data_IF_705128079327
#
_entry.id   IF_705128079327
#
_cell.length_a   1.000
_cell.length_b   1.000
_cell.length_c   1.000
_cell.angle_alpha   90.00
_cell.angle_beta   90.00
_cell.angle_gamma   90.00
#
_symmetry.space_group_name_H-M   'P 1'
#
loop_
_entity.id
_entity.type
_entity.pdbx_description
1 polymer ?
#
# COMPACT_ATOMS: atom_id res chain seq x y z
N UNK A 1 11.73 5.21 8.95
CA UNK A 1 10.54 5.23 9.05
C UNK A 1 10.23 5.75 10.53
N UNK A 2 10.50 5.59 11.80
CA UNK A 2 9.89 6.83 12.49
C UNK A 2 10.22 7.87 12.21
N UNK A 3 10.64 9.01 11.04
CA UNK A 3 10.74 10.12 11.24
C UNK A 3 9.32 10.31 10.19
N UNK A 4 9.07 9.36 9.26
CA UNK A 4 8.20 9.63 8.58
C UNK A 4 6.78 9.36 9.24
N UNK A 5 6.84 8.28 10.08
CA UNK A 5 5.70 8.14 10.53
C UNK A 5 5.55 8.99 11.73
N UNK A 6 5.98 9.70 12.35
CA UNK A 6 5.64 10.78 13.09
C UNK A 6 5.37 12.38 12.04
N UNK A 7 6.17 12.22 10.89
CA UNK A 7 5.43 13.12 9.76
C UNK A 7 4.29 12.95 9.67
N UNK A 8 3.59 11.82 8.94
CA UNK A 8 2.42 11.63 8.84
C UNK A 8 1.31 11.79 9.96
N UNK A 9 1.64 11.71 11.25
CA UNK A 9 0.93 11.31 12.27
C UNK A 9 0.61 13.38 12.77
N UNK A 10 1.77 14.33 12.77
CA UNK A 10 2.17 15.38 12.97
C UNK A 10 1.12 16.40 11.57
N UNK A 11 1.34 15.81 10.27
CA UNK A 11 0.22 16.78 8.99
C UNK A 11 -1.01 16.22 9.20
N UNK A 12 -1.47 15.27 9.83
CA UNK A 12 -2.79 14.67 9.75
C UNK A 12 -3.73 14.87 11.21
N UNK A 13 -2.55 15.33 12.38
CA UNK A 13 -3.04 15.82 13.62
C UNK A 13 -3.77 15.04 14.49
N UNK A 14 -4.98 15.13 14.81
CA UNK A 14 -6.21 14.61 15.64
C UNK A 14 -6.76 13.61 14.59
N UNK A 15 -7.02 13.65 13.13
CA UNK A 15 -6.99 12.34 12.11
C UNK A 15 -6.08 11.13 11.99
N UNK A 16 -4.73 11.64 12.76
CA UNK A 16 -3.77 10.55 12.14
C UNK A 16 -4.40 8.86 12.46
N UNK A 17 -5.29 8.45 13.27
CA UNK A 17 -5.42 7.17 13.76
C UNK A 17 -6.40 6.97 12.42
N UNK A 18 -6.83 7.52 11.47
CA UNK A 18 -7.33 6.63 10.34
C UNK A 18 -6.69 5.74 9.33
N UNK A 19 -4.65 6.21 9.65
CA UNK A 19 -4.45 5.48 8.66
C UNK A 19 -3.64 3.87 9.80
N UNK A 20 -4.16 4.34 11.02
CA UNK A 20 -3.40 3.14 11.96
C UNK A 20 -1.80 2.63 11.80
N UNK A 21 -1.20 3.33 11.73
CA UNK A 21 0.09 3.52 10.98
C UNK A 21 1.14 2.51 12.30
N UNK A 22 1.03 2.85 13.28
CA UNK A 22 1.50 2.72 15.08
C UNK A 22 1.84 0.61 14.97
N UNK A 23 0.90 0.07 14.39
CA UNK A 23 0.59 -1.52 14.82
C UNK A 23 0.63 -1.78 13.25
N UNK A 24 1.35 -1.21 12.00
CA UNK A 24 1.83 -2.04 10.71
C UNK A 24 3.16 -2.82 10.54
N UNK A 25 3.02 -3.93 10.27
CA UNK A 25 4.30 -4.54 10.16
C UNK A 25 5.24 -3.87 8.72
N UNK A 26 4.63 -3.69 8.24
CA UNK A 26 4.94 -3.01 7.18
C UNK A 26 6.31 -1.79 7.29
N UNK A 27 5.57 -1.05 8.16
CA UNK A 27 6.00 0.21 8.62
C UNK A 27 7.33 -0.19 9.81
N UNK A 28 7.12 -0.85 10.89
CA UNK A 28 8.16 -1.75 11.32
C UNK A 28 8.89 -1.92 10.81
N UNK A 29 8.75 -2.77 9.73
CA UNK A 29 10.17 -3.67 8.67
C UNK A 29 10.48 -2.71 7.75
N UNK A 30 10.71 -1.93 7.55
CA UNK A 30 11.13 -0.53 6.76
C UNK A 30 11.84 0.30 7.76
N UNK A 31 11.41 0.26 9.29
CA UNK A 31 12.24 0.99 9.92
C UNK A 31 13.85 0.47 10.07
N UNK A 32 14.00 -0.81 10.03
CA UNK A 32 15.06 -1.25 10.15
C UNK A 32 15.99 -1.14 9.08
N UNK A 33 16.89 -0.04 9.35
CA UNK A 33 18.27 0.40 8.09
C UNK A 33 18.61 -0.86 7.41
N UNK A 34 19.05 -1.90 8.21
CA UNK A 34 19.73 -2.91 7.32
C UNK A 34 19.15 -4.14 6.34
N UNK A 35 17.66 -3.96 6.44
CA UNK A 35 16.41 -4.15 5.07
C UNK A 35 16.60 -3.43 4.28
N UNK A 36 17.12 -2.13 4.38
CA UNK A 36 17.14 -1.01 2.91
C UNK A 36 18.49 -1.13 2.04
N UNK A 37 18.35 -1.85 0.87
CA UNK A 37 19.67 -2.48 -0.05
C UNK A 37 19.98 -0.81 -0.51
N UNK A 38 19.58 -0.01 -0.81
CA UNK A 38 19.63 1.36 -1.20
C UNK A 38 18.70 2.14 -1.53
N UNK A 39 18.52 3.30 -2.20
CA UNK A 39 17.69 4.67 -2.24
C UNK A 39 16.05 4.43 -0.85
N UNK A 40 16.82 4.75 0.17
CA UNK A 40 15.36 4.87 1.14
C UNK A 40 14.32 5.64 0.92
N UNK A 41 14.67 6.62 0.41
CA UNK A 41 13.28 7.16 0.04
C UNK A 41 12.25 7.04 -1.25
N UNK A 42 12.92 5.97 -2.04
CA UNK A 42 12.23 4.82 -3.21
C UNK A 42 11.42 3.98 -2.08
N UNK A 43 11.69 3.12 -1.35
CA UNK A 43 11.17 2.38 -0.70
C UNK A 43 9.83 3.33 0.45
N UNK A 44 10.91 4.62 1.11
CA UNK A 44 9.28 5.37 1.70
C UNK A 44 8.21 5.44 0.62
N UNK A 45 8.22 5.97 -0.14
CA UNK A 45 7.32 6.82 -1.53
C UNK A 45 6.29 4.98 -2.05
N UNK A 46 7.62 4.07 -1.94
CA UNK A 46 6.51 3.12 -2.71
C UNK A 46 5.58 2.78 -1.46
N UNK A 47 6.10 2.31 -0.16
CA UNK A 47 5.33 2.06 0.78
C UNK A 47 3.76 2.85 1.48
N UNK A 48 4.20 3.91 1.19
CA UNK A 48 3.34 5.18 1.22
C UNK A 48 2.10 4.87 0.10
N UNK A 49 2.88 4.77 -0.98
CA UNK A 49 1.90 4.04 -2.41
C UNK A 49 1.12 3.02 -2.15
N UNK A 50 1.47 2.09 -1.81
CA UNK A 50 1.11 0.73 -1.34
C UNK A 50 -0.30 0.56 -0.01
N UNK A 51 -0.35 1.59 0.78
CA UNK A 51 -1.02 1.79 1.62
C UNK A 51 -1.99 2.41 1.39
N UNK A 52 -1.84 3.71 0.77
CA UNK A 52 -3.38 4.55 -0.31
C UNK A 52 -3.81 3.56 -1.07
N UNK A 53 -3.27 2.46 -1.42
CA UNK A 53 -4.07 1.81 -2.52
C UNK A 53 -4.88 0.89 -1.67
N UNK A 54 -3.98 0.36 -0.81
CA UNK A 54 -4.75 -0.47 0.18
C UNK A 54 -5.57 0.05 1.07
N UNK A 55 -5.50 0.80 1.39
CA UNK A 55 -6.46 1.54 2.39
C UNK A 55 -7.92 1.85 1.48
N UNK A 56 -7.49 2.52 0.47
CA UNK A 56 -8.67 3.37 -0.31
C UNK A 56 -9.51 2.24 -1.17
N UNK A 57 -9.19 0.62 -0.67
CA UNK A 57 -9.90 -0.20 -1.03
C UNK A 57 -10.86 -0.85 -0.27
N UNK A 58 -10.89 -0.21 1.03
CA UNK A 58 -11.61 -0.29 2.02
C UNK A 58 -13.42 0.65 1.82
N UNK A 59 -14.26 0.18 2.16
CA UNK A 59 -15.45 0.74 2.30
C UNK A 59 -15.78 1.15 3.69
N UNK A 60 -15.45 2.81 3.98
CA UNK A 60 -15.39 3.39 5.42
C UNK A 60 -16.63 3.77 5.91
N UNK A 61 -17.09 3.85 7.20
CA UNK A 61 -18.46 4.27 7.69
C UNK A 61 -18.72 5.99 6.29
N UNK A 62 -20.07 6.12 6.68
CA UNK A 62 -20.23 7.15 6.09
C UNK A 62 -19.68 9.06 6.46
N UNK A 63 -19.95 8.66 7.38
CA UNK A 63 -19.46 9.72 8.40
C UNK A 63 -17.98 9.88 8.35
N UNK A 64 -16.94 8.74 7.77
CA UNK A 64 -15.90 8.90 7.38
C UNK A 64 -15.44 9.01 6.17
N UNK A 65 -16.31 8.84 5.33
CA UNK A 65 -16.06 8.66 3.90
C UNK A 65 -15.08 9.46 3.41
N UNK A 66 -15.49 11.22 3.69
CA UNK A 66 -14.81 12.19 2.91
C UNK A 66 -13.37 12.53 3.94
N UNK A 67 -12.98 12.19 5.13
CA UNK A 67 -11.79 11.53 5.87
C UNK A 67 -10.79 10.41 5.39
N UNK A 68 -11.80 9.36 5.10
CA UNK A 68 -10.92 8.36 4.04
C UNK A 68 -10.21 8.69 2.81
N UNK A 69 -11.01 9.38 1.79
CA UNK A 69 -10.55 9.75 0.79
C UNK A 69 -9.40 10.43 0.71
N UNK A 70 -9.36 12.27 1.50
CA UNK A 70 -8.32 12.64 2.11
C UNK A 70 -7.45 12.52 2.33
N UNK A 71 -7.44 11.22 3.12
CA UNK A 71 -6.18 10.41 3.35
C UNK A 71 -5.17 9.63 2.61
N UNK A 72 -5.78 8.98 1.83
CA UNK A 72 -5.31 8.18 1.04
C UNK A 72 -5.01 9.27 -0.46
N UNK A 73 -5.51 10.38 -0.44
CA UNK A 73 -5.28 11.14 -1.68
C UNK A 73 -3.75 12.18 -0.57
N UNK A 74 -3.77 12.37 0.53
CA UNK A 74 -2.78 12.91 1.17
C UNK A 74 -1.52 11.78 1.15
N UNK A 75 -1.56 10.48 1.10
CA UNK A 75 -0.94 9.21 0.80
C UNK A 75 -0.09 9.31 -0.43
N UNK A 76 -0.76 9.44 -1.56
CA UNK A 76 -0.09 9.77 -2.55
C UNK A 76 0.52 10.68 -2.90
N UNK A 77 0.04 12.01 -2.47
CA UNK A 77 0.13 13.07 -3.05
C UNK A 77 2.37 13.25 -2.27
N UNK A 78 2.32 12.51 -0.91
CA UNK A 78 3.59 12.17 -0.59
C UNK A 78 4.41 11.43 -1.43
N UNK A 79 3.49 10.45 -1.81
CA UNK A 79 4.62 9.57 -2.68
C UNK A 79 5.03 10.16 -3.96
N UNK A 80 3.95 11.30 -4.49
CA UNK A 80 4.66 12.29 -5.46
C UNK A 80 5.55 13.09 -5.44
N UNK A 81 5.54 13.40 -4.09
CA UNK A 81 6.78 14.67 -4.01
C UNK A 81 8.07 13.95 -3.31
N UNK A 82 7.85 13.00 -2.83
CA UNK A 82 9.41 12.29 -2.20
C UNK A 82 9.89 12.01 -3.69
N UNK A 83 9.15 11.11 -4.41
CA UNK A 83 9.97 10.32 -5.88
C UNK A 83 10.51 12.05 -6.56
N UNK A 84 9.38 12.87 -7.10
CA UNK A 84 9.73 14.44 -7.44
C UNK A 84 10.69 14.70 -6.86
N UNK A 85 11.29 15.00 -5.93
CA UNK A 85 12.45 15.56 -4.90
C UNK A 85 13.56 14.74 -5.43
N UNK A 86 13.43 13.76 -5.87
CA UNK A 86 15.02 12.91 -6.09
C UNK A 86 14.77 12.50 -7.75
N UNK A 87 14.23 12.98 -8.58
CA UNK A 87 14.11 12.81 -9.82
C UNK A 87 14.08 11.03 -10.25
N UNK A 88 13.43 10.20 -9.22
CA UNK A 88 12.72 8.98 -9.53
C UNK A 88 11.52 8.38 -10.33
N UNK A 89 11.78 8.84 -11.52
CA UNK A 89 10.68 9.06 -12.76
C UNK A 89 10.95 7.50 -13.01
N UNK A 90 11.47 6.78 -13.25
CA UNK A 90 10.78 5.99 -13.41
C UNK A 90 10.50 4.89 -12.41
N UNK A 91 10.69 5.01 -11.25
CA UNK A 91 9.87 4.07 -10.30
C UNK A 91 8.44 4.77 -10.38
N UNK A 92 8.53 6.21 -10.36
CA UNK A 92 6.70 7.15 -10.42
C UNK A 92 6.07 6.42 -11.71
N UNK A 93 6.24 5.81 -12.93
CA UNK A 93 6.08 5.10 -14.01
C UNK A 93 5.75 3.87 -13.30
N UNK A 94 6.91 3.13 -13.24
CA UNK A 94 6.50 2.06 -12.67
C UNK A 94 5.29 1.92 -11.94
N UNK A 95 5.43 2.64 -11.09
CA UNK A 95 4.41 2.73 -10.15
C UNK A 95 2.64 2.79 -10.65
N UNK A 96 2.63 3.84 -11.58
CA UNK A 96 1.55 3.93 -12.27
C UNK A 96 0.90 3.33 -13.07
N UNK A 97 1.93 2.17 -13.75
CA UNK A 97 1.72 0.66 -14.50
C UNK A 97 1.08 0.09 -13.86
N UNK A 98 1.82 -0.06 -12.52
CA UNK A 98 1.41 -1.30 -11.81
C UNK A 98 0.07 -1.30 -11.12
N UNK A 99 -0.14 0.14 -10.80
CA UNK A 99 -1.72 0.66 -9.95
C UNK A 99 -3.16 0.29 -11.07
N UNK A 100 -2.48 0.89 -12.58
CA UNK A 100 -3.23 0.33 -13.26
C UNK A 100 -3.74 -0.85 -13.53
N UNK A 101 -2.86 -1.51 -13.91
CA UNK A 101 -2.80 -3.19 -13.62
C UNK A 101 -3.41 -3.41 -13.06
N UNK A 102 -3.79 -3.73 -11.34
CA UNK A 102 -4.47 -3.43 -10.04
C UNK A 102 -5.28 -2.87 -10.30
N UNK A 103 -5.72 -2.19 -10.52
CA UNK A 103 -7.53 -1.41 -10.30
C UNK A 103 -8.56 -2.14 -11.71
N UNK A 104 -7.29 -2.30 -12.69
CA UNK A 104 -8.07 -3.51 -13.41
C UNK A 104 -8.70 -4.58 -13.26
N UNK A 105 -7.68 -4.86 -12.98
CA UNK A 105 -8.07 -6.78 -12.16
C UNK A 105 -9.06 -6.54 -11.01
N UNK A 106 -8.70 -5.61 -10.38
CA UNK A 106 -9.87 -5.78 -8.72
C UNK A 106 -11.37 -5.19 -9.33
N UNK A 107 -11.02 -4.28 -10.69
CA UNK A 107 -12.44 -4.39 -11.08
C UNK A 107 -13.60 -5.39 -11.47
N UNK A 108 -12.40 -6.26 -12.76
CA UNK A 108 -12.94 -7.38 -13.53
C UNK A 108 -13.40 -8.52 -11.99
N UNK A 109 -12.24 -8.67 -10.87
CA UNK A 109 -12.86 -9.45 -10.19
C UNK A 109 -13.90 -8.57 -9.21
N UNK A 110 -14.28 -8.04 -9.29
CA UNK A 110 -15.59 -7.55 -8.72
C UNK A 110 -17.01 -7.54 -9.47
N UNK A 111 -17.01 -7.46 -10.65
CA UNK A 111 -17.50 -7.79 -11.33
C UNK A 111 -17.77 -9.62 -11.79
N UNK A 112 -16.92 -10.19 -11.62
CA UNK A 112 -17.23 -11.89 -11.63
C UNK A 112 -17.40 -12.56 -9.66
N UNK A 113 -17.68 -13.74 -10.27
CA UNK A 113 -17.87 -14.48 -8.74
C UNK A 113 -16.50 -15.33 -8.62
N UNK A 114 -15.40 -15.11 -9.25
CA UNK A 114 -14.76 -15.74 -8.89
C UNK A 114 -13.32 -15.33 -8.02
N UNK A 115 -13.14 -16.35 -7.12
CA UNK A 115 -12.08 -16.00 -6.17
C UNK A 115 -10.98 -15.81 -6.79
N UNK A 116 -9.62 -15.18 -6.38
CA UNK A 116 -8.30 -14.97 -6.64
C UNK A 116 -7.58 -16.21 -6.04
N UNK A 117 -7.09 -16.57 -7.07
CA UNK A 117 -5.64 -17.66 -6.22
C UNK A 117 -4.58 -16.41 -5.37
N UNK A 118 -4.66 -17.27 -4.49
CA UNK A 118 -3.63 -16.72 -3.33
C UNK A 118 -2.22 -15.83 -3.86
N UNK A 119 -1.67 -16.49 -4.77
CA UNK A 119 -0.49 -15.97 -5.55
C UNK A 119 -1.00 -14.43 -6.37
N UNK A 120 -2.27 -14.83 -7.14
CA UNK A 120 -2.98 -13.19 -7.45
C UNK A 120 -3.18 -12.59 -6.51
N UNK A 121 -4.40 -13.19 -5.25
CA UNK A 121 -4.25 -11.85 -4.05
C UNK A 121 -2.82 -11.20 -3.57
N UNK A 122 -2.21 -12.06 -3.60
CA UNK A 122 -0.38 -11.17 -3.00
C UNK A 122 -0.25 -10.26 -4.08
N UNK A 123 -0.45 -10.60 -5.17
CA UNK A 123 -0.07 -9.22 -6.42
C UNK A 123 -0.94 -7.78 -6.17
N UNK A 124 -2.57 -8.64 -5.83
CA UNK A 124 -3.48 -7.85 -5.95
C UNK A 124 -3.22 -6.77 -5.08
N UNK A 125 -2.53 -6.93 -3.66
CA UNK A 125 -2.19 -6.07 -1.94
C UNK A 125 -1.24 -5.73 -2.23
N UNK A 126 0.00 -5.72 -2.90
CA UNK A 126 1.73 -6.15 -2.38
C UNK A 126 2.22 -5.72 -3.46
N UNK A 127 1.65 -5.58 -4.49
CA UNK A 127 2.05 -5.10 -5.64
C UNK A 127 3.28 -4.16 -6.33
N UNK A 128 2.95 -2.93 -5.80
CA UNK A 128 3.83 -2.32 -5.27
C UNK A 128 5.68 -2.77 -4.47
N UNK A 129 4.80 -3.62 -2.85
CA UNK A 129 6.32 -3.65 -2.06
C UNK A 129 6.87 -4.96 -3.33
N UNK A 130 6.22 -5.85 -3.58
CA UNK A 130 6.83 -6.91 -4.80
C UNK A 130 7.60 -6.10 -5.63
N UNK A 131 7.46 -4.91 -5.98
CA UNK A 131 8.63 -4.42 -7.19
C UNK A 131 9.55 -4.10 -6.23
N UNK A 132 9.68 -3.58 -5.35
CA UNK A 132 11.00 -3.03 -4.27
C UNK A 132 11.94 -4.24 -4.41
N UNK A 133 11.71 -5.56 -4.05
CA UNK A 133 11.92 -6.91 -3.73
C UNK A 133 12.90 -7.48 -4.76
N UNK A 134 11.80 -7.00 -6.01
CA UNK A 134 12.44 -7.42 -7.24
C UNK A 134 13.25 -6.54 -7.92
N UNK A 135 13.34 -5.60 -7.74
CA UNK A 135 14.31 -4.58 -7.68
C UNK A 135 15.49 -4.04 -7.03
N UNK A 136 15.63 -5.01 -6.49
CA UNK A 136 16.51 -5.04 -4.80
C UNK A 136 16.75 -4.12 -4.19
N UNK A 137 15.65 -3.02 -3.67
CA UNK A 137 15.47 -1.92 -2.47
C UNK A 137 15.63 -2.27 -1.93
N UNK A 138 15.22 -3.74 -1.33
CA UNK A 138 14.81 -3.94 -0.11
C UNK A 138 14.69 -5.63 0.13
N UNK A 139 15.58 -6.00 0.73
CA UNK A 139 15.44 -7.39 1.68
C UNK A 139 14.51 -8.36 1.46
N UNK A 140 14.50 -9.28 0.43
CA UNK A 140 13.88 -10.60 0.29
C UNK A 140 13.20 -10.86 1.47
N UNK A 141 13.15 -10.47 2.88
CA UNK A 141 12.70 -11.19 3.88
C UNK A 141 11.57 -10.34 3.99
N UNK A 142 11.25 -9.23 3.32
CA UNK A 142 9.71 -8.78 3.81
C UNK A 142 9.14 -9.30 2.84
N UNK A 143 9.29 -10.79 2.23
CA UNK A 143 7.96 -11.61 1.62
C UNK A 143 7.58 -12.45 3.04
N UNK A 144 8.27 -12.71 3.64
CA UNK A 144 7.83 -13.81 5.48
C UNK A 144 7.03 -12.57 5.18
N UNK A 145 6.87 -11.43 5.84
CA UNK A 145 6.00 -10.02 6.29
C UNK A 145 4.82 -10.40 5.02
N UNK A 146 4.68 -10.53 4.22
CA UNK A 146 3.82 -10.33 2.98
C UNK A 146 2.83 -11.10 3.59
N UNK A 147 3.39 -13.01 3.16
CA UNK A 147 2.55 -14.03 4.02
C UNK A 147 2.04 -14.37 4.86
N UNK A 148 2.50 -13.70 5.79
CA UNK A 148 2.00 -13.42 7.34
C UNK A 148 0.71 -12.69 7.07
N UNK A 149 0.75 -11.90 6.62
CA UNK A 149 -0.46 -10.60 6.58
C UNK A 149 -1.47 -11.33 5.69
N UNK A 150 -0.91 -12.21 4.62
CA UNK A 150 -2.16 -12.89 3.79
C UNK A 150 -2.78 -13.81 4.79
N UNK A 151 -2.07 -14.46 5.59
CA UNK A 151 -2.17 -15.76 6.07
C UNK A 151 -3.55 -15.51 7.06
N UNK A 152 -3.22 -13.79 7.93
CA UNK A 152 -4.14 -13.58 8.92
C UNK A 152 -4.64 -12.23 7.92
N UNK A 153 -5.66 -12.67 6.30
CA UNK A 153 -6.42 -11.64 6.05
C UNK A 153 -7.69 -12.50 5.89
N UNK A 154 -8.76 -11.92 6.32
CA UNK A 154 -10.41 -12.41 6.21
C UNK A 154 -10.35 -11.63 4.11
N UNK A 155 -10.50 -12.82 3.17
CA UNK A 155 -10.71 -12.42 2.17
C UNK A 155 -12.22 -12.14 1.37
N UNK A 156 -13.12 -12.23 2.50
CA UNK A 156 -14.15 -11.87 2.71
C UNK A 156 -14.97 -10.38 3.28
N UNK A 157 -13.49 -9.80 3.46
CA UNK A 157 -13.49 -8.00 4.25
C UNK A 157 -13.08 -7.57 3.07
N UNK A 158 -12.29 -7.98 1.67
CA UNK A 158 -12.02 -7.04 0.99
C UNK A 158 -13.13 -6.97 -0.23
N UNK A 159 -13.76 -5.67 -0.34
CA UNK A 159 -15.05 -5.35 -0.85
C UNK A 159 -14.82 -5.84 -2.99
N UNK A 160 -13.61 -4.96 -3.01
CA UNK A 160 -13.72 -5.31 -4.65
C UNK A 160 -13.09 -6.19 -5.35
N UNK A 161 -12.44 -7.42 -4.22
CA UNK A 161 -12.08 -8.96 -4.36
C UNK A 161 -13.32 -9.37 -4.29
N UNK A 162 -14.39 -9.52 -3.19
CA UNK A 162 -15.28 -10.36 -2.93
C UNK A 162 -16.73 -10.02 -2.74
N UNK A 163 -16.59 -9.15 -3.91
CA UNK A 163 -18.52 -8.67 -4.11
C UNK A 163 -19.56 -9.15 -4.17
N UNK A 164 -20.42 -10.77 -3.59
CA UNK A 164 -21.18 -10.69 -3.51
C UNK A 164 -22.21 -9.67 -4.10
N UNK A 165 -22.96 -9.69 -5.38
CA UNK A 165 -23.83 -8.55 -5.62
C UNK A 165 -24.98 -9.02 -4.93
N UNK A 166 -25.52 -7.92 -3.75
CA UNK A 166 -26.48 -7.84 -3.15
C UNK A 166 -27.61 -7.63 -4.38
#
# INVERSE_FOLDING_TARGET
MNALRKEIESDLGTNSWILELNDDPFFEFFSNREFILHSPHVNQAVLLFNTALNFLDDIPEDDRRELHVLAGDYLFSKFYMILAEHEEYRVLQDMMDISKALSSKKSELAMSDDIPHPEELKRLLYGPILYLISNEYIDRRLNDVIDRQLEQLDITSLPYINQKQR
#
